data_IF_422300189361
#
_entry.id   IF_422300189361
#
_cell.length_a   1.000
_cell.length_b   1.000
_cell.length_c   1.000
_cell.angle_alpha   90.00
_cell.angle_beta   90.00
_cell.angle_gamma   90.00
#
_symmetry.space_group_name_H-M   'P 1'
#
loop_
_entity.id
_entity.type
_entity.pdbx_description
1 polymer ?
#
# COMPACT_ATOMS: atom_id res chain seq x y z
N UNK A 1 0.83 1.14 -10.90
CA UNK A 1 0.75 -0.75 -10.19
C UNK A 1 2.17 -0.49 -9.19
N UNK A 2 2.54 0.63 -8.89
CA UNK A 2 3.57 0.75 -7.96
C UNK A 2 3.31 0.29 -6.58
N UNK A 3 2.44 0.12 -6.11
CA UNK A 3 2.17 -0.36 -4.64
C UNK A 3 1.97 -2.33 -4.85
N UNK A 4 1.85 -2.71 -5.87
CA UNK A 4 1.74 -4.30 -5.89
C UNK A 4 3.53 -4.50 -5.87
N UNK A 5 4.98 -3.92 -5.89
CA UNK A 5 5.62 -4.62 -5.60
C UNK A 5 6.16 -4.43 -3.96
N UNK A 6 5.84 -3.19 -3.46
CA UNK A 6 6.02 -3.30 -1.75
C UNK A 6 5.46 -4.43 -1.32
N UNK A 7 4.34 -5.01 -1.85
CA UNK A 7 3.09 -5.90 -1.18
C UNK A 7 3.70 -7.34 -1.98
N UNK A 8 4.06 -7.21 -2.81
CA UNK A 8 4.29 -8.73 -3.37
C UNK A 8 5.83 -9.00 -3.03
N UNK A 9 6.94 -8.22 -2.46
CA UNK A 9 7.88 -8.37 -1.89
C UNK A 9 7.85 -8.81 -0.15
N UNK A 10 7.31 -8.04 1.13
CA UNK A 10 6.62 -8.59 2.14
C UNK A 10 5.98 -9.30 2.07
N UNK A 11 5.03 -10.12 1.26
CA UNK A 11 3.99 -11.73 1.24
C UNK A 11 5.48 -12.69 1.24
N UNK A 12 6.51 -12.08 -0.01
CA UNK A 12 6.94 -13.04 -0.48
C UNK A 12 8.50 -13.67 1.00
N UNK A 13 8.76 -12.28 1.35
CA UNK A 13 9.84 -12.41 2.45
C UNK A 13 9.11 -13.32 3.74
N UNK A 14 7.87 -13.08 4.18
CA UNK A 14 7.27 -13.90 4.86
C UNK A 14 7.28 -15.75 4.67
N UNK A 15 6.87 -15.52 3.52
CA UNK A 15 7.08 -17.05 2.53
C UNK A 15 8.45 -17.53 2.79
N UNK A 16 9.80 -16.26 2.54
CA UNK A 16 11.01 -16.99 2.81
C UNK A 16 11.19 -17.32 4.34
N UNK A 17 10.55 -16.44 5.47
CA UNK A 17 10.82 -16.66 6.89
C UNK A 17 10.15 -17.97 7.10
N UNK A 18 9.10 -18.26 6.74
CA UNK A 18 8.33 -19.56 6.85
C UNK A 18 9.35 -21.06 6.32
N UNK A 19 9.52 -20.81 5.11
CA UNK A 19 10.80 -21.93 4.86
C UNK A 19 12.06 -21.80 5.13
N UNK A 20 12.35 -20.69 5.59
CA UNK A 20 13.72 -20.98 6.81
C UNK A 20 13.50 -22.13 7.49
N UNK A 21 12.48 -21.59 8.62
CA UNK A 21 12.01 -22.24 9.48
C UNK A 21 11.91 -23.64 9.66
N UNK A 22 11.17 -23.99 8.38
CA UNK A 22 11.09 -25.25 8.43
C UNK A 22 12.46 -26.07 8.14
N UNK A 23 13.13 -25.40 7.28
CA UNK A 23 14.41 -26.22 6.07
C UNK A 23 15.45 -26.10 6.65
N UNK A 24 15.50 -24.97 7.48
CA UNK A 24 17.23 -24.63 8.26
C UNK A 24 18.04 -23.69 7.17
N UNK A 25 17.66 -23.70 5.54
CA UNK A 25 18.69 -23.49 4.95
C UNK A 25 18.54 -21.36 4.88
N UNK A 26 19.92 -21.27 5.21
CA UNK A 26 20.55 -20.07 5.52
C UNK A 26 20.04 -19.38 4.23
N UNK A 27 20.06 -19.42 2.93
CA UNK A 27 19.50 -18.99 1.67
C UNK A 27 18.55 -18.22 1.55
N UNK A 28 17.50 -18.80 2.15
CA UNK A 28 15.81 -18.15 2.39
C UNK A 28 15.98 -17.23 3.53
N UNK A 29 17.03 -17.44 4.65
CA UNK A 29 17.01 -16.00 5.63
C UNK A 29 17.46 -14.94 4.63
N UNK A 30 18.39 -14.72 4.04
CA UNK A 30 19.10 -13.66 2.79
C UNK A 30 17.83 -13.41 2.16
N UNK A 31 17.52 -14.11 1.95
CA UNK A 31 16.01 -13.57 -0.02
C UNK A 31 15.21 -13.12 0.71
N UNK A 32 14.72 -13.69 2.15
CA UNK A 32 13.47 -12.92 3.18
C UNK A 32 14.30 -11.21 3.42
N UNK A 33 15.45 -11.31 3.84
CA UNK A 33 16.00 -9.97 4.36
C UNK A 33 16.53 -9.15 2.92
N UNK A 34 16.57 -9.60 2.07
CA UNK A 34 16.79 -8.80 0.76
C UNK A 34 15.40 -8.51 0.50
N UNK A 35 14.22 -9.08 0.23
CA UNK A 35 13.04 -8.84 -0.02
C UNK A 35 12.28 -7.97 0.49
N UNK A 36 12.50 -7.89 1.69
CA UNK A 36 12.20 -7.30 3.04
C UNK A 36 12.79 -5.80 2.83
N UNK A 37 14.00 -5.57 2.63
CA UNK A 37 14.82 -4.32 1.96
C UNK A 37 13.98 -3.36 0.88
N UNK A 38 14.05 -4.39 -0.17
CA UNK A 38 13.55 -4.01 -1.60
C UNK A 38 11.63 -3.86 -1.56
N UNK A 39 10.85 -4.18 -0.40
CA UNK A 39 9.96 -3.68 -0.42
C UNK A 39 9.71 -2.47 0.41
N UNK A 40 10.74 -1.88 1.83
CA UNK A 40 10.58 -1.17 2.00
C UNK A 40 11.10 0.28 0.71
N UNK A 41 12.14 0.11 -0.27
CA UNK A 41 12.16 1.09 -1.13
C UNK A 41 11.12 0.93 -2.24
N UNK A 42 10.51 0.02 -2.35
CA UNK A 42 9.63 0.10 -3.27
C UNK A 42 8.09 0.43 -2.64
N UNK A 43 7.68 0.41 -1.30
CA UNK A 43 7.03 0.97 -0.36
C UNK A 43 7.15 2.95 -0.49
N UNK A 44 8.51 3.51 -0.39
CA UNK A 44 8.82 4.91 -0.41
C UNK A 44 8.40 5.25 -1.84
N UNK A 45 8.47 4.66 -2.91
CA UNK A 45 8.45 4.99 -4.07
C UNK A 45 7.01 5.35 -4.20
N UNK A 46 6.29 3.94 -3.72
CA UNK A 46 4.81 4.04 -3.97
C UNK A 46 4.12 5.30 -3.36
N UNK A 47 4.61 5.53 -2.05
CA UNK A 47 4.09 6.79 -1.42
C UNK A 47 3.77 8.22 -2.28
N UNK A 48 5.20 7.94 -3.08
CA UNK A 48 4.78 9.57 -3.42
C UNK A 48 4.18 9.83 -4.67
N UNK A 49 3.64 8.75 -5.33
CA UNK A 49 2.02 8.92 -6.60
C UNK A 49 0.80 9.56 -5.80
N UNK A 50 1.07 8.01 -4.03
CA UNK A 50 -0.07 8.18 -3.77
C UNK A 50 -0.56 9.51 -2.75
N UNK A 51 0.63 10.05 -1.84
CA UNK A 51 0.67 10.86 -1.55
C UNK A 51 0.28 12.39 -2.72
N UNK A 52 0.59 12.32 -3.37
CA UNK A 52 0.42 13.69 -4.91
C UNK A 52 -1.61 13.41 -4.86
N UNK A 53 -2.00 12.01 -5.31
CA UNK A 53 -3.29 12.08 -5.41
C UNK A 53 -4.43 12.11 -3.92
N UNK A 54 -3.77 11.93 -2.78
CA UNK A 54 -4.17 12.24 -1.44
C UNK A 54 -4.37 13.64 -1.07
N UNK A 55 -3.54 14.19 -1.91
CA UNK A 55 -3.33 16.00 -1.73
C UNK A 55 -4.74 16.75 -2.98
N UNK A 56 -4.69 15.96 -3.71
CA UNK A 56 -5.95 16.43 -4.97
C UNK A 56 -7.11 15.96 -4.56
N UNK A 57 -7.34 15.37 -3.33
CA UNK A 57 -9.05 14.90 -2.78
C UNK A 57 -9.15 16.18 -2.30
N UNK A 58 -10.80 16.21 -2.82
CA UNK A 58 -11.67 17.70 -2.42
C UNK A 58 -12.96 17.15 -1.90
N UNK A 59 -12.83 15.95 -1.68
CA UNK A 59 -14.15 15.55 -1.35
C UNK A 59 -13.81 14.43 0.70
N UNK A 60 -14.45 15.29 1.51
CA UNK A 60 -14.53 15.12 2.86
C UNK A 60 -14.62 13.62 3.05
N UNK A 61 -15.19 13.15 2.53
CA UNK A 61 -15.33 11.01 2.81
C UNK A 61 -14.17 10.41 2.28
N UNK A 62 -13.79 11.39 1.13
CA UNK A 62 -12.37 10.39 0.53
C UNK A 62 -11.21 10.75 1.10
N UNK A 63 -10.97 12.36 1.35
CA UNK A 63 -10.41 12.55 2.45
C UNK A 63 -9.80 12.22 3.55
N UNK A 64 -10.80 11.71 4.69
CA UNK A 64 -11.10 10.87 5.62
C UNK A 64 -10.59 9.15 5.34
N UNK A 65 -11.26 8.44 4.51
CA UNK A 65 -10.72 7.39 4.15
C UNK A 65 -8.72 7.08 3.47
N UNK A 66 -8.88 8.31 3.14
CA UNK A 66 -7.58 8.50 2.42
C UNK A 66 -6.00 8.54 3.65
N UNK A 67 -6.61 9.13 4.55
CA UNK A 67 -6.09 9.20 5.97
C UNK A 67 -5.93 8.29 6.88
N UNK A 68 -6.76 7.29 7.03
CA UNK A 68 -7.10 6.03 6.89
C UNK A 68 -5.79 5.09 6.75
N UNK A 69 -5.99 5.09 5.14
CA UNK A 69 -5.12 4.54 4.43
C UNK A 69 -3.82 4.96 4.12
N UNK A 70 -3.36 6.44 4.18
CA UNK A 70 -2.22 6.61 4.26
C UNK A 70 -1.64 6.25 6.09
N UNK A 71 -2.14 6.94 7.07
CA UNK A 71 -1.60 6.80 7.94
C UNK A 71 -0.95 5.17 7.94
N UNK A 72 -2.31 4.09 8.29
CA UNK A 72 -1.41 2.67 8.18
C UNK A 72 -0.32 2.44 7.02
N UNK A 73 -0.86 2.92 6.11
CA UNK A 73 0.61 2.39 5.14
C UNK A 73 2.02 2.59 5.81
N UNK A 74 1.89 3.87 5.98
CA UNK A 74 3.19 4.84 6.84
C UNK A 74 3.20 4.01 8.44
N UNK A 75 2.63 3.43 8.76
CA UNK A 75 2.98 2.42 10.24
C UNK A 75 3.47 0.96 9.54
N UNK A 76 2.64 0.47 8.83
CA UNK A 76 3.16 -0.87 8.24
C UNK A 76 4.92 -0.56 7.57
N UNK A 77 4.86 0.65 6.73
CA UNK A 77 6.37 0.83 6.84
C UNK A 77 7.55 0.66 7.34
N UNK A 78 7.02 1.57 8.88
CA UNK A 78 7.33 1.73 10.08
C UNK A 78 7.79 0.53 10.97
N UNK A 79 6.80 -0.51 10.81
CA UNK A 79 6.71 -1.86 10.74
C UNK A 79 8.03 -2.48 10.69
N UNK A 80 8.08 -2.34 9.13
CA UNK A 80 9.00 -3.27 8.09
C UNK A 80 10.26 -2.53 8.07
N UNK A 81 10.50 -1.09 8.44
CA UNK A 81 11.52 -0.86 8.90
C UNK A 81 12.46 -1.10 10.10
N UNK A 82 11.70 -1.18 11.26
CA UNK A 82 12.11 -1.70 12.41
C UNK A 82 12.82 -3.11 12.32
N UNK A 83 11.39 -4.42 11.84
CA UNK A 83 11.83 -5.36 11.63
C UNK A 83 12.93 -5.96 10.56
N UNK A 84 13.18 -4.52 9.58
CA UNK A 84 14.64 -4.87 8.68
C UNK A 84 15.92 -4.25 9.70
N UNK A 85 15.61 -3.52 10.70
CA UNK A 85 16.62 -2.95 11.90
C UNK A 85 17.00 -4.41 12.98
N UNK A 86 16.03 -4.90 13.43
CA UNK A 86 16.10 -5.52 14.09
C UNK A 86 17.17 -7.03 13.28
N UNK A 87 16.85 -7.32 12.41
CA UNK A 87 17.38 -8.40 11.36
C UNK A 87 18.84 -8.20 11.28
N UNK A 88 19.38 -6.88 11.29
CA UNK A 88 20.69 -6.68 11.03
C UNK A 88 21.21 -6.32 12.23
N UNK A 89 20.97 -6.22 13.72
CA UNK A 89 21.43 -6.33 15.29
C UNK A 89 21.84 -7.85 15.54
N UNK A 90 20.61 -8.99 14.57
CA UNK A 90 20.47 -10.25 15.07
C UNK A 90 21.91 -11.22 14.58
N UNK A 91 22.71 -11.70 15.73
CA UNK A 91 23.61 -12.86 15.13
C UNK A 91 23.05 -14.19 14.75
N UNK A 92 22.42 -14.16 13.71
CA UNK A 92 21.69 -15.87 13.55
C UNK A 92 20.76 -16.45 13.81
N UNK A 93 20.00 -15.83 14.99
CA UNK A 93 19.15 -16.90 16.14
C UNK A 93 17.99 -15.41 16.45
N UNK A 94 17.86 -14.24 16.17
CA UNK A 94 16.38 -13.63 16.88
C UNK A 94 15.38 -13.61 15.54
N UNK A 95 14.90 -15.05 15.99
CA UNK A 95 14.20 -15.15 14.87
C UNK A 95 12.75 -14.99 14.74
N UNK A 96 12.16 -14.98 15.99
CA UNK A 96 10.65 -14.86 16.36
C UNK A 96 10.07 -13.29 15.92
N UNK A 97 10.35 -12.67 17.09
CA UNK A 97 10.08 -11.01 16.97
C UNK A 97 9.73 -10.54 15.29
N UNK A 98 11.28 -10.50 14.53
CA UNK A 98 11.10 -9.92 13.51
C UNK A 98 10.12 -10.69 12.81
N UNK A 99 9.68 -11.96 12.86
CA UNK A 99 8.78 -12.63 12.30
C UNK A 99 7.03 -12.24 12.04
N UNK A 100 6.77 -12.39 13.34
CA UNK A 100 5.56 -11.73 14.24
C UNK A 100 5.34 -10.36 13.83
N UNK A 101 6.20 -9.32 13.89
CA UNK A 101 6.02 -7.98 12.63
C UNK A 101 5.91 -8.21 11.43
N UNK A 102 6.88 -9.00 10.77
CA UNK A 102 6.02 -9.62 9.08
C UNK A 102 4.88 -10.40 8.76
N UNK A 103 4.36 -10.98 10.13
CA UNK A 103 3.19 -11.32 9.79
C UNK A 103 2.13 -10.31 10.45
N UNK A 104 1.94 -9.52 11.34
CA UNK A 104 1.04 -8.49 11.52
C UNK A 104 0.96 -7.72 10.02
N UNK A 105 2.24 -6.76 10.13
CA UNK A 105 2.86 -6.20 8.84
C UNK A 105 1.67 -6.49 7.42
N UNK A 106 1.84 -7.84 7.09
CA UNK A 106 1.28 -8.46 5.98
C UNK A 106 -0.33 -8.48 6.24
N UNK A 107 -0.57 -9.05 7.37
CA UNK A 107 -2.27 -8.71 8.03
C UNK A 107 -2.48 -7.33 7.82
N UNK A 108 -1.87 -6.19 8.47
CA UNK A 108 -2.22 -4.69 7.96
C UNK A 108 -2.45 -4.95 6.91
N UNK A 109 -1.62 -5.46 5.48
CA UNK A 109 -1.41 -4.91 4.04
C UNK A 109 -3.07 -5.15 4.11
N UNK A 110 -3.58 -6.33 4.25
CA UNK A 110 -5.26 -6.73 3.73
C UNK A 110 -5.73 -5.68 4.01
N UNK A 111 -6.10 -4.87 5.38
CA UNK A 111 -6.83 -4.03 5.80
C UNK A 111 -6.53 -3.02 4.60
N UNK A 112 -5.29 -2.33 4.71
CA UNK A 112 -4.72 -0.63 3.83
C UNK A 112 -5.88 -2.02 2.26
N UNK A 113 -5.66 -2.82 1.98
CA UNK A 113 -5.50 -3.12 0.13
C UNK A 113 -7.08 -2.87 0.13
N UNK A 114 -7.82 -3.22 1.36
CA UNK A 114 -9.11 -2.67 1.37
C UNK A 114 -9.98 -1.32 1.30
N UNK A 115 -8.93 -0.31 2.09
CA UNK A 115 -9.47 0.79 1.82
C UNK A 115 -9.02 1.70 1.04
N UNK A 116 -7.27 1.49 0.07
CA UNK A 116 -7.67 1.84 -1.29
C UNK A 116 -8.58 1.49 -1.89
N UNK A 117 -8.98 0.07 -1.66
CA UNK A 117 -10.02 -0.35 -3.31
C UNK A 117 -11.48 0.61 -2.66
N UNK A 118 -11.95 0.68 -1.58
CA UNK A 118 -12.73 1.52 -1.35
C UNK A 118 -13.21 3.05 -1.72
N UNK A 119 -11.37 3.56 -1.49
CA UNK A 119 -11.11 4.86 -2.73
C UNK A 119 -11.23 4.92 -3.75
N UNK A 120 -10.85 4.10 -4.45
CA UNK A 120 -10.92 3.77 -5.86
C UNK A 120 -12.32 3.41 -6.39
N UNK A 121 -13.19 2.19 -5.89
CA UNK A 121 -14.18 1.87 -6.32
C UNK A 121 -15.53 2.55 -5.90
N UNK A 122 -15.70 2.87 -4.52
CA UNK A 122 -16.94 3.18 -4.21
C UNK A 122 -16.85 4.76 -4.11
N UNK A 123 -15.81 5.46 -3.66
CA UNK A 123 -15.69 7.03 -3.70
C UNK A 123 -15.22 7.73 -5.22
N UNK A 124 -14.97 6.63 -6.07
CA UNK A 124 -15.13 7.29 -7.41
C UNK A 124 -13.49 8.28 -7.77
N UNK A 125 -12.67 8.04 -6.86
CA UNK A 125 -11.31 9.18 -6.68
C UNK A 125 -10.96 9.67 -8.46
N UNK A 126 -10.95 8.22 -8.96
CA UNK A 126 -10.06 8.13 -10.17
C UNK A 126 -10.81 8.41 -11.44
N UNK A 127 -12.39 8.90 -11.36
CA UNK A 127 -13.34 9.19 -12.31
C UNK A 127 -13.32 10.72 -12.37
N UNK A 128 -13.33 10.75 -13.99
CA UNK A 128 -13.65 12.58 -13.70
C UNK A 128 -15.06 12.69 -13.69
N UNK A 129 -15.09 13.72 -12.52
CA UNK A 129 -16.52 14.91 -11.90
C UNK A 129 -17.55 14.75 -13.30
N UNK A 130 -18.22 13.72 -13.35
CA UNK A 130 -19.35 14.00 -14.38
C UNK A 130 -20.24 15.24 -14.56
N UNK A 131 -19.85 16.37 -13.37
CA UNK A 131 -20.50 17.17 -13.24
C UNK A 131 -20.33 18.42 -14.71
N UNK A 132 -19.23 18.18 -14.73
CA UNK A 132 -18.46 19.46 -15.73
C UNK A 132 -19.27 18.69 -17.60
N UNK A 133 -19.64 17.47 -17.65
CA UNK A 133 -20.42 16.81 -19.01
C UNK A 133 -22.09 17.10 -19.08
N UNK A 134 -22.61 16.64 -17.96
CA UNK A 134 -24.12 17.75 -17.40
C UNK A 134 -24.63 19.07 -17.80
N UNK A 135 -23.12 20.06 -17.37
CA UNK A 135 -23.78 21.56 -17.42
C UNK A 135 -22.96 21.74 -18.90
N UNK A 136 -22.37 21.04 -19.51
CA UNK A 136 -22.30 21.42 -21.26
C UNK A 136 -23.24 20.79 -21.84
N UNK A 137 -23.97 19.46 -21.53
CA UNK A 137 -24.75 19.45 -22.52
C UNK A 137 -26.05 20.18 -22.20
N UNK A 138 -26.53 20.54 -20.72
CA UNK A 138 -27.16 21.11 -20.87
C UNK A 138 -27.17 22.68 -21.03
N UNK A 139 -25.84 22.70 -21.63
CA UNK A 139 -25.84 24.40 -22.44
C UNK A 139 -26.01 24.47 -23.88
N UNK A 140 -25.81 23.24 -24.11
CA UNK A 140 -25.91 23.18 -25.78
C UNK A 140 -27.51 22.63 -26.20
N UNK A 141 -28.35 22.50 -25.32
CA UNK A 141 -29.64 22.17 -25.51
C UNK A 141 -30.64 23.57 -25.29
N UNK A 142 -29.81 24.12 -24.60
CA UNK A 142 -30.83 25.80 -24.56
C UNK A 142 -30.24 26.34 -25.58
N UNK A 143 -29.10 26.30 -25.95
CA UNK A 143 -28.83 26.89 -27.23
C UNK A 143 -29.15 26.34 -28.92
N UNK A 144 -29.65 25.10 -28.97
CA UNK A 144 -30.28 25.16 -30.39
C UNK A 144 -31.75 24.10 -29.51
N UNK A 145 -32.31 24.85 -29.40
CA UNK A 145 -33.95 24.24 -29.38
C UNK A 145 -34.60 23.13 -30.34
N UNK A 146 -34.78 22.20 -30.49
CA UNK A 146 -35.49 21.22 -31.39
C UNK A 146 -36.61 21.82 -31.71
N UNK A 147 -36.77 22.62 -32.80
CA UNK A 147 -38.03 23.01 -33.40
C UNK A 147 -39.02 21.59 -33.69
#
# INVERSE_FOLDING_TARGET
MLVTVPIGLWVFSLVCDFVFVYTGDTRWAVTAYFTLAGGIVGALLAALPGLIDFLGLHDERAHRVGTYHLVLNLAIVAAQAVNFWLRLQADGDAAVLPRAISMVAVAALIVSGWLGGHLVHVLGVTQPQAHAAGEVAGRHDRLHPRM
#
